data_IF_599591805411
#
_entry.id   IF_599591805411
#
_cell.length_a   1.000
_cell.length_b   1.000
_cell.length_c   1.000
_cell.angle_alpha   90.00
_cell.angle_beta   90.00
_cell.angle_gamma   90.00
#
_symmetry.space_group_name_H-M   'P 1'
#
loop_
_entity.id
_entity.type
_entity.pdbx_description
1 polymer ?
#
# COMPACT_ATOMS: atom_id res chain seq x y z
N UNK A 1 11.19 -30.65 5.87
CA UNK A 1 11.32 -29.21 6.44
C UNK A 1 13.00 -29.10 6.28
N UNK A 2 14.02 -30.14 6.36
CA UNK A 2 15.69 -29.56 5.88
C UNK A 2 15.59 -29.09 4.69
N UNK A 3 14.45 -29.37 3.02
CA UNK A 3 14.53 -29.18 2.14
C UNK A 3 14.40 -27.71 2.18
N UNK A 4 13.04 -27.03 2.90
CA UNK A 4 12.10 -26.17 2.80
C UNK A 4 13.01 -25.07 3.44
N UNK A 5 13.67 -25.93 4.51
CA UNK A 5 15.03 -24.43 5.13
C UNK A 5 15.91 -23.84 4.36
N UNK A 6 16.55 -24.80 3.58
CA UNK A 6 17.79 -24.51 2.65
C UNK A 6 16.84 -23.96 1.69
N UNK A 7 15.93 -23.62 0.88
CA UNK A 7 15.62 -23.50 0.14
C UNK A 7 15.16 -21.92 0.24
N UNK A 8 14.63 -21.60 1.72
CA UNK A 8 14.29 -20.35 2.85
C UNK A 8 15.90 -19.74 2.47
N UNK A 9 16.66 -20.27 3.18
CA UNK A 9 18.20 -19.83 3.07
C UNK A 9 18.69 -19.19 1.75
N UNK A 10 18.93 -20.42 0.96
CA UNK A 10 18.84 -19.66 -0.43
C UNK A 10 18.77 -18.40 -1.08
N UNK A 11 16.81 -18.42 -0.78
CA UNK A 11 16.17 -17.17 -1.39
C UNK A 11 16.35 -15.88 -0.87
N UNK A 12 16.97 -15.96 0.67
CA UNK A 12 17.30 -14.97 1.26
C UNK A 12 18.44 -14.35 0.96
N UNK A 13 19.86 -15.67 0.97
CA UNK A 13 21.15 -15.18 0.30
C UNK A 13 20.63 -14.70 -1.45
N UNK A 14 20.34 -15.05 -1.89
CA UNK A 14 20.20 -14.53 -3.72
C UNK A 14 18.90 -13.17 -3.27
N UNK A 15 18.04 -12.69 -2.51
CA UNK A 15 17.60 -11.91 -2.22
C UNK A 15 18.69 -10.60 -1.54
N UNK A 16 19.24 -10.95 -0.48
CA UNK A 16 20.87 -10.00 -0.23
C UNK A 16 21.78 -10.13 -1.30
N UNK A 17 22.12 -10.79 -1.71
CA UNK A 17 22.74 -10.46 -3.42
C UNK A 17 22.30 -9.61 -4.44
N UNK A 18 21.10 -9.79 -4.01
CA UNK A 18 20.66 -8.45 -5.51
C UNK A 18 20.59 -6.90 -4.84
N UNK A 19 19.80 -7.08 -3.79
CA UNK A 19 19.62 -5.88 -2.67
C UNK A 19 21.26 -5.22 -2.82
N UNK A 20 22.60 -6.25 -2.21
CA UNK A 20 24.22 -5.61 -2.31
C UNK A 20 24.18 -5.06 -3.67
N UNK A 21 23.82 -5.61 -4.88
CA UNK A 21 23.75 -5.64 -5.75
C UNK A 21 23.59 -3.61 -6.35
N UNK A 22 22.07 -3.98 -6.32
CA UNK A 22 21.70 -2.84 -6.52
C UNK A 22 22.24 -1.28 -6.03
N UNK A 23 22.53 -1.80 -4.29
CA UNK A 23 22.87 -0.63 -3.60
C UNK A 23 24.26 -0.43 -4.29
N UNK A 24 24.74 -0.77 -4.80
CA UNK A 24 26.47 -1.04 -5.27
C UNK A 24 25.80 0.26 -6.85
N UNK A 25 25.50 -0.56 -7.20
CA UNK A 25 24.81 -0.02 -8.50
C UNK A 25 24.47 1.89 -7.96
N UNK A 26 23.40 1.63 -7.35
CA UNK A 26 23.30 3.29 -6.57
C UNK A 26 24.30 3.78 -6.18
N UNK A 27 25.01 3.46 -5.60
CA UNK A 27 26.46 4.24 -5.04
C UNK A 27 27.00 4.21 -6.49
N UNK A 28 27.36 4.32 -7.27
CA UNK A 28 28.32 4.21 -8.80
C UNK A 28 27.26 5.63 -9.37
N UNK A 29 26.15 4.98 -9.33
CA UNK A 29 25.16 6.41 -10.32
C UNK A 29 25.40 8.03 -9.56
N UNK A 30 24.93 7.06 -8.17
CA UNK A 30 25.67 8.85 -7.20
C UNK A 30 26.41 9.65 -7.12
N UNK A 31 27.53 8.57 -7.44
CA UNK A 31 29.07 9.13 -7.69
C UNK A 31 29.40 9.67 -8.84
N UNK A 32 28.69 9.20 -10.09
CA UNK A 32 28.42 9.97 -11.18
C UNK A 32 27.82 10.97 -11.23
N UNK A 33 26.63 11.01 -10.57
CA UNK A 33 25.94 12.44 -10.55
C UNK A 33 26.75 13.77 -10.32
N UNK A 34 27.52 13.27 -8.93
CA UNK A 34 27.77 14.20 -8.19
C UNK A 34 28.87 14.97 -8.85
N UNK A 35 29.47 14.02 -9.98
CA UNK A 35 30.77 14.50 -10.67
C UNK A 35 30.27 15.67 -11.77
N UNK A 36 29.06 15.33 -12.63
CA UNK A 36 28.94 15.82 -13.41
C UNK A 36 28.14 17.09 -13.02
N UNK A 37 27.61 17.13 -11.40
CA UNK A 37 26.72 18.14 -10.93
C UNK A 37 28.01 19.18 -10.47
N UNK A 38 29.23 18.45 -9.82
CA UNK A 38 30.05 19.40 -9.83
C UNK A 38 30.82 20.64 -10.29
N UNK A 39 31.00 19.92 -11.72
CA UNK A 39 31.65 20.14 -12.98
C UNK A 39 30.63 21.51 -13.55
N UNK A 40 29.33 21.04 -13.49
CA UNK A 40 28.57 21.72 -14.18
C UNK A 40 28.70 23.29 -13.17
N UNK A 41 28.43 22.76 -11.80
CA UNK A 41 28.37 24.08 -10.53
C UNK A 41 29.51 25.26 -10.97
N UNK A 42 30.73 24.27 -11.14
CA UNK A 42 32.00 24.83 -10.78
C UNK A 42 32.10 26.23 -12.63
N UNK A 43 31.78 25.53 -13.41
CA UNK A 43 31.28 26.10 -14.92
C UNK A 43 30.12 27.16 -14.88
N UNK A 44 29.42 27.06 -14.12
CA UNK A 44 28.30 28.03 -13.94
C UNK A 44 28.39 28.85 -12.80
N UNK A 45 29.13 28.66 -11.76
CA UNK A 45 29.82 29.40 -10.71
C UNK A 45 30.91 31.19 -11.65
N UNK A 46 31.64 30.55 -12.54
CA UNK A 46 32.35 31.09 -13.40
C UNK A 46 31.50 32.29 -14.36
N UNK A 47 30.51 31.51 -14.95
CA UNK A 47 29.64 31.86 -15.85
C UNK A 47 28.68 33.31 -15.36
N UNK A 48 28.07 33.04 -14.22
CA UNK A 48 27.19 33.84 -13.10
C UNK A 48 28.23 34.80 -12.40
N UNK A 49 29.38 35.28 -12.65
CA UNK A 49 29.63 36.65 -11.53
C UNK A 49 29.21 37.35 -11.37
N UNK A 50 28.81 37.92 -10.07
CA UNK A 50 28.22 39.20 -9.84
C UNK A 50 26.93 39.17 -9.90
N UNK A 51 26.06 38.05 -10.25
CA UNK A 51 24.79 38.31 -10.20
C UNK A 51 24.31 36.65 -9.07
N UNK A 52 23.98 37.77 -8.29
CA UNK A 52 22.98 37.06 -7.05
C UNK A 52 22.06 36.24 -7.18
N UNK A 53 20.97 36.98 -8.29
CA UNK A 53 20.03 36.56 -8.50
C UNK A 53 19.59 35.53 -8.96
N UNK A 54 20.62 35.09 -10.58
CA UNK A 54 21.31 34.27 -10.80
C UNK A 54 21.30 33.14 -10.56
N UNK A 55 22.33 32.81 -9.42
CA UNK A 55 23.12 32.19 -8.15
C UNK A 55 21.74 31.62 -7.46
N UNK A 56 21.17 32.31 -7.24
CA UNK A 56 19.62 31.97 -6.34
C UNK A 56 18.78 30.95 -7.30
N UNK A 57 18.35 31.18 -8.50
CA UNK A 57 17.69 30.15 -9.53
C UNK A 57 18.16 29.16 -9.45
N UNK A 58 19.51 29.42 -10.20
CA UNK A 58 20.68 27.93 -10.04
C UNK A 58 20.41 26.95 -9.17
N UNK A 59 20.46 27.46 -7.88
CA UNK A 59 20.59 26.61 -6.70
C UNK A 59 18.96 26.13 -6.71
N UNK A 60 17.78 26.60 -7.01
CA UNK A 60 16.80 26.07 -7.18
C UNK A 60 16.63 24.83 -7.89
N UNK A 61 17.32 25.22 -9.02
CA UNK A 61 17.12 24.41 -10.30
C UNK A 61 18.33 22.94 -10.04
N UNK A 62 19.23 23.51 -9.33
CA UNK A 62 19.92 22.08 -8.43
C UNK A 62 19.25 21.02 -7.89
N UNK A 63 18.61 22.44 -6.99
CA UNK A 63 17.47 21.62 -5.91
C UNK A 63 16.49 20.50 -6.37
N UNK A 64 16.04 20.79 -7.55
CA UNK A 64 14.88 20.62 -8.22
C UNK A 64 15.45 18.84 -8.89
N UNK A 65 16.47 18.90 -9.85
CA UNK A 65 16.91 18.26 -10.03
C UNK A 65 17.42 17.08 -9.00
N UNK A 66 17.89 17.05 -7.71
CA UNK A 66 18.03 16.22 -6.78
C UNK A 66 16.76 15.75 -6.47
N UNK A 67 15.71 16.19 -6.37
CA UNK A 67 14.62 15.72 -6.35
C UNK A 67 14.03 15.14 -6.57
N UNK A 68 13.66 15.05 -8.08
CA UNK A 68 13.52 14.25 -9.33
C UNK A 68 14.00 13.05 -9.45
N UNK A 69 15.74 13.15 -9.40
CA UNK A 69 16.86 12.12 -8.70
C UNK A 69 16.13 11.13 -7.81
N UNK A 70 15.59 11.69 -7.14
CA UNK A 70 15.74 10.69 -5.67
C UNK A 70 14.59 9.74 -6.01
N UNK A 71 13.63 10.00 -7.19
CA UNK A 71 12.58 9.44 -6.97
C UNK A 71 11.10 9.58 -6.66
N UNK A 72 11.33 10.55 -5.67
CA UNK A 72 9.97 11.19 -5.11
C UNK A 72 9.03 11.29 -6.12
N UNK A 73 7.91 11.62 -5.40
CA UNK A 73 6.63 12.33 -6.35
C UNK A 73 6.19 13.42 -6.32
N UNK A 74 6.71 14.43 -7.00
CA UNK A 74 6.31 15.62 -6.95
C UNK A 74 4.36 15.85 -6.50
N UNK A 75 4.14 16.81 -5.92
CA UNK A 75 2.86 16.65 -5.83
C UNK A 75 2.20 15.54 -4.50
N UNK A 76 3.25 14.64 -4.01
CA UNK A 76 2.40 13.59 -3.24
C UNK A 76 3.68 13.24 -2.02
N UNK A 77 4.97 13.61 -2.67
CA UNK A 77 5.63 12.64 -1.46
C UNK A 77 6.56 14.23 -1.60
N UNK A 78 6.80 15.78 -2.27
CA UNK A 78 7.60 16.32 -1.89
C UNK A 78 6.70 17.75 -2.69
N UNK A 79 6.50 18.75 -1.90
CA UNK A 79 6.33 20.32 -2.69
C UNK A 79 7.19 21.16 -2.52
N UNK A 80 7.17 21.94 -3.82
CA UNK A 80 8.12 23.13 -4.05
C UNK A 80 7.26 24.36 -4.06
N UNK A 81 7.91 25.36 -2.99
CA UNK A 81 7.10 26.78 -3.47
C UNK A 81 5.93 26.62 -2.34
N UNK A 82 5.64 26.14 -1.33
CA UNK A 82 4.78 25.94 -0.56
C UNK A 82 4.59 27.52 0.33
N UNK A 83 3.73 28.10 -0.06
CA UNK A 83 3.07 29.78 0.59
C UNK A 83 2.52 28.85 1.76
N UNK A 84 2.94 29.36 3.23
CA UNK A 84 2.95 29.36 3.99
C UNK A 84 2.34 30.57 5.34
N UNK A 85 1.45 30.09 5.82
CA UNK A 85 1.00 31.24 6.74
C UNK A 85 1.01 31.18 8.29
N UNK A 86 1.70 31.86 8.70
CA UNK A 86 1.32 31.66 10.38
C UNK A 86 0.54 32.57 11.42
N UNK A 87 -0.24 32.42 12.52
CA UNK A 87 -1.15 32.49 13.42
C UNK A 87 -0.82 34.16 13.09
N UNK A 88 -0.03 34.53 13.29
CA UNK A 88 -0.10 36.27 12.83
C UNK A 88 0.14 37.37 11.89
N UNK A 89 -0.18 35.97 10.60
CA UNK A 89 -0.19 36.14 9.24
C UNK A 89 0.76 36.45 8.23
N UNK A 90 2.10 36.11 9.11
CA UNK A 90 3.39 36.36 8.38
C UNK A 90 3.42 34.84 7.18
N UNK A 91 3.78 35.28 6.32
CA UNK A 91 4.07 34.63 5.26
C UNK A 91 5.64 33.95 4.70
N UNK A 92 5.51 32.75 5.03
CA UNK A 92 6.53 31.92 5.04
C UNK A 92 6.85 30.70 3.69
N UNK A 93 7.93 31.21 3.11
CA UNK A 93 7.61 30.24 1.76
C UNK A 93 9.00 29.64 1.82
N UNK A 94 9.24 28.13 2.50
CA UNK A 94 10.18 27.03 2.29
C UNK A 94 10.06 26.75 0.55
N UNK A 95 11.33 26.51 0.46
CA UNK A 95 11.53 26.40 -0.96
C UNK A 95 10.88 25.08 -1.14
N UNK A 96 11.14 24.08 -0.53
CA UNK A 96 10.88 22.45 -0.68
C UNK A 96 10.12 22.28 0.85
N UNK A 97 8.90 21.43 0.64
CA UNK A 97 8.57 20.47 1.99
C UNK A 97 8.63 18.86 1.40
N UNK A 98 9.01 18.11 1.96
CA UNK A 98 9.08 16.58 1.75
C UNK A 98 8.22 16.15 2.52
N UNK A 99 7.75 15.10 2.12
CA UNK A 99 6.61 14.45 3.10
C UNK A 99 6.89 12.77 3.68
N UNK A 100 6.86 12.78 4.81
CA UNK A 100 7.01 11.17 5.05
C UNK A 100 5.80 10.97 6.01
N UNK A 101 5.77 9.47 5.82
CA UNK A 101 4.54 8.64 6.31
C UNK A 101 4.60 9.09 7.53
N UNK A 102 3.76 8.56 8.20
CA UNK A 102 3.05 9.20 9.79
C UNK A 102 2.87 10.34 9.65
N UNK A 103 2.52 11.04 8.39
CA UNK A 103 2.24 12.81 8.50
C UNK A 103 3.52 13.42 9.30
N UNK A 104 4.28 13.02 8.90
CA UNK A 104 5.60 14.23 9.29
C UNK A 104 6.22 14.92 8.16
N UNK A 105 6.41 15.97 7.96
CA UNK A 105 7.97 16.88 7.04
C UNK A 105 8.48 16.96 7.50
N UNK A 106 9.57 17.59 6.26
CA UNK A 106 10.93 17.88 6.37
C UNK A 106 10.52 19.35 5.43
N UNK A 107 11.61 20.30 6.35
CA UNK A 107 11.83 21.36 4.95
C UNK A 107 12.98 21.70 4.72
N UNK A 108 13.31 21.97 3.24
CA UNK A 108 14.58 22.22 2.98
C UNK A 108 14.40 23.99 2.29
N UNK A 109 15.71 24.48 2.67
CA UNK A 109 15.81 25.58 2.31
C UNK A 109 16.95 26.02 1.35
N UNK A 110 16.84 26.64 0.15
CA UNK A 110 18.05 26.61 -0.57
C UNK A 110 18.87 27.66 -0.95
N UNK A 111 18.94 28.74 -0.19
CA UNK A 111 19.13 30.15 -0.37
C UNK A 111 20.59 30.43 0.35
N UNK A 112 21.73 29.72 -0.20
CA UNK A 112 22.89 29.90 0.60
C UNK A 112 23.79 30.61 -0.78
N UNK A 113 24.09 31.72 -0.21
CA UNK A 113 24.92 32.94 -0.85
C UNK A 113 26.34 32.19 -1.06
N UNK A 114 26.38 32.06 -2.65
CA UNK A 114 28.09 31.20 -3.33
C UNK A 114 28.86 32.41 -2.82
N UNK A 115 28.55 33.94 -3.23
CA UNK A 115 29.49 34.78 -3.96
C UNK A 115 30.89 34.84 -3.24
N UNK A 116 30.75 34.24 -2.02
CA UNK A 116 32.16 34.38 -1.17
C UNK A 116 33.08 33.10 -1.61
N UNK A 117 32.29 32.08 -2.07
CA UNK A 117 32.89 30.71 -2.30
C UNK A 117 33.63 30.78 -3.84
N UNK A 118 33.12 31.55 -4.68
CA UNK A 118 33.29 31.77 -6.25
C UNK A 118 34.40 32.80 -6.25
N UNK A 119 34.47 33.95 -5.19
CA UNK A 119 36.02 34.43 -4.96
C UNK A 119 36.58 33.74 -4.49
N UNK A 120 36.37 32.80 -3.43
CA UNK A 120 37.74 31.83 -2.68
C UNK A 120 38.28 30.90 -4.21
N UNK A 121 37.52 30.37 -5.29
CA UNK A 121 37.41 29.98 -6.44
C UNK A 121 38.94 30.54 -7.59
N UNK A 122 38.20 31.70 -7.57
CA UNK A 122 38.83 32.72 -8.38
C UNK A 122 40.12 33.84 -7.91
N UNK A 123 40.78 33.69 -6.30
CA UNK A 123 41.84 34.13 -5.82
C UNK A 123 42.79 33.75 -6.60
N UNK A 124 43.53 35.04 -6.93
CA UNK A 124 44.89 34.91 -7.48
C UNK A 124 46.10 34.72 -6.54
N UNK A 125 46.08 35.57 -4.74
CA UNK A 125 46.39 35.41 -4.15
C UNK A 125 46.38 34.34 -2.73
N UNK A 126 47.12 34.31 -1.98
CA UNK A 126 46.37 32.79 -1.04
C UNK A 126 45.53 33.49 0.02
N UNK A 127 46.38 35.16 0.29
CA UNK A 127 45.74 36.01 1.16
C UNK A 127 44.29 36.29 0.71
N UNK A 128 44.38 36.59 -0.20
CA UNK A 128 42.58 36.85 -0.95
C UNK A 128 41.62 35.78 -0.54
N UNK A 129 42.25 34.37 -0.97
CA UNK A 129 41.55 32.98 -0.97
C UNK A 129 41.47 32.75 0.31
N UNK A 130 42.02 33.12 1.22
CA UNK A 130 41.42 32.81 2.73
C UNK A 130 40.54 33.78 2.93
N UNK A 131 40.67 35.02 3.12
CA UNK A 131 39.46 36.25 3.47
C UNK A 131 37.79 35.90 2.68
N UNK A 132 38.18 35.16 1.36
CA UNK A 132 36.88 34.72 1.01
C UNK A 132 36.44 33.65 1.67
N UNK A 133 37.10 32.62 2.01
CA UNK A 133 36.98 31.71 2.67
C UNK A 133 36.20 31.39 3.95
N UNK A 134 36.85 32.57 4.80
CA UNK A 134 36.51 32.76 6.12
C UNK A 134 35.04 33.93 5.32
N UNK A 135 34.82 34.81 5.04
CA UNK A 135 33.51 35.22 4.39
C UNK A 135 32.56 34.24 3.73
N UNK A 136 32.69 32.84 3.30
CA UNK A 136 31.97 32.22 3.23
C UNK A 136 31.50 31.15 3.95
N UNK A 137 32.01 31.02 5.20
CA UNK A 137 32.08 30.48 6.44
C UNK A 137 31.07 31.50 7.42
N UNK A 138 31.55 33.15 7.27
CA UNK A 138 30.59 33.44 8.06
C UNK A 138 29.01 33.60 7.48
N UNK A 139 28.84 33.56 5.97
CA UNK A 139 27.49 33.45 5.32
C UNK A 139 26.84 32.37 5.34
N UNK A 140 27.92 30.54 5.41
CA UNK A 140 26.75 29.83 5.85
C UNK A 140 26.22 30.11 7.56
N UNK A 141 26.88 30.28 8.33
CA UNK A 141 26.87 30.96 9.73
C UNK A 141 25.72 31.65 10.19
N UNK A 142 25.31 33.03 9.36
CA UNK A 142 24.97 33.74 9.22
C UNK A 142 23.16 33.19 8.94
N UNK A 143 23.33 32.59 7.64
CA UNK A 143 22.36 31.53 6.70
C UNK A 143 21.45 30.36 7.90
N UNK A 144 22.16 29.64 9.03
CA UNK A 144 21.98 28.99 9.97
C UNK A 144 21.42 29.79 11.07
N UNK A 145 22.03 31.18 11.51
CA UNK A 145 21.09 31.77 12.11
C UNK A 145 19.80 32.58 12.20
N UNK A 146 20.29 32.74 10.67
CA UNK A 146 18.48 33.19 9.91
C UNK A 146 17.34 32.47 9.93
N UNK A 147 17.71 31.43 9.26
CA UNK A 147 16.92 30.11 9.54
C UNK A 147 16.41 29.79 10.89
N UNK A 148 17.11 29.50 12.05
CA UNK A 148 16.74 29.43 13.00
C UNK A 148 15.72 30.58 13.69
N UNK A 149 15.92 31.67 12.94
CA UNK A 149 14.64 32.55 13.78
C UNK A 149 13.13 32.39 13.22
N UNK A 150 12.95 31.42 11.88
CA UNK A 150 11.92 31.51 10.93
C UNK A 150 11.35 30.55 11.92
N UNK A 151 11.61 29.64 12.78
CA UNK A 151 10.69 28.43 13.65
C UNK A 151 9.72 27.91 13.05
N UNK A 152 10.23 27.28 11.97
CA UNK A 152 9.07 26.87 10.60
C UNK A 152 8.63 25.74 11.49
N UNK A 153 8.74 25.04 12.44
CA UNK A 153 8.12 24.14 13.34
C UNK A 153 6.67 24.54 14.38
N UNK A 154 6.48 25.73 14.02
CA UNK A 154 5.23 26.62 14.69
C UNK A 154 4.21 26.74 13.62
N UNK A 155 4.47 26.57 12.01
CA UNK A 155 4.06 27.13 10.97
C UNK A 155 2.89 25.71 11.12
N UNK A 156 1.26 26.13 10.85
CA UNK A 156 -0.20 25.53 10.69
C UNK A 156 0.50 24.93 8.79
N UNK A 157 -0.25 23.84 8.99
CA UNK A 157 0.31 22.89 7.74
C UNK A 157 1.57 22.12 7.29
N UNK A 158 2.42 22.35 8.28
CA UNK A 158 3.23 21.63 8.55
C UNK A 158 3.48 20.76 9.54
N UNK A 159 3.76 19.64 9.23
CA UNK A 159 3.52 18.59 10.34
C UNK A 159 4.84 18.18 10.86
N UNK A 160 5.13 18.25 12.56
CA UNK A 160 6.25 17.70 13.18
C UNK A 160 7.43 17.77 12.35
N UNK A 161 7.91 19.42 12.32
CA UNK A 161 9.88 19.11 12.09
C UNK A 161 10.44 18.50 13.10
N UNK A 162 11.17 17.50 12.76
CA UNK A 162 12.02 17.31 14.08
C UNK A 162 13.54 18.30 13.36
N UNK A 163 14.01 18.42 12.07
CA UNK A 163 14.56 18.79 11.28
C UNK A 163 14.37 19.84 10.48
N UNK A 164 15.08 21.51 9.83
CA UNK A 164 15.27 21.71 8.65
C UNK A 164 16.55 21.40 7.76
N UNK A 165 16.34 21.52 6.30
CA UNK A 165 17.94 20.75 5.80
C UNK A 165 17.46 22.57 4.93
N UNK A 166 19.14 22.57 5.43
CA UNK A 166 19.76 23.87 4.62
C UNK A 166 20.74 23.20 3.38
N UNK A 167 20.20 23.46 2.19
CA UNK A 167 20.82 22.73 1.30
C UNK A 167 21.54 23.96 0.48
N UNK A 168 23.12 23.47 0.20
CA UNK A 168 24.38 23.96 -0.39
C UNK A 168 24.41 23.02 -1.99
N UNK A 169 24.28 23.95 -3.14
CA UNK A 169 23.96 23.42 -4.23
C UNK A 169 25.23 23.03 -4.86
N UNK A 170 26.50 23.68 -4.17
CA UNK A 170 28.36 23.10 -4.59
C UNK A 170 28.55 21.96 -3.33
N UNK A 171 28.95 20.72 -3.64
CA UNK A 171 29.33 19.81 -2.90
C UNK A 171 30.78 20.71 -2.61
N UNK A 172 31.38 20.96 -3.38
CA UNK A 172 33.06 21.67 -2.68
C UNK A 172 33.02 22.87 -1.79
N UNK A 173 32.08 23.83 -1.94
CA UNK A 173 31.39 24.87 -1.12
C UNK A 173 30.95 24.12 0.15
N UNK A 174 30.04 23.51 0.27
CA UNK A 174 29.93 22.72 1.83
C UNK A 174 31.22 22.17 2.13
N UNK A 175 31.93 21.28 1.55
CA UNK A 175 33.12 20.72 2.10
C UNK A 175 34.45 21.83 2.82
N UNK A 176 34.61 22.75 2.00
CA UNK A 176 35.32 23.62 2.17
C UNK A 176 34.68 24.57 3.28
N UNK A 177 33.60 24.60 3.93
CA UNK A 177 33.23 25.40 5.04
C UNK A 177 33.13 24.50 6.19
N UNK A 178 32.86 23.08 6.14
CA UNK A 178 33.02 22.20 7.24
C UNK A 178 34.74 22.00 7.39
N UNK A 179 35.84 21.95 6.27
CA UNK A 179 37.05 21.40 6.84
C UNK A 179 37.31 22.21 7.23
N UNK A 180 37.18 23.83 7.05
CA UNK A 180 37.70 24.75 8.04
C UNK A 180 36.98 25.46 9.35
N UNK A 181 36.03 24.77 9.31
CA UNK A 181 35.17 25.06 10.27
C UNK A 181 34.11 24.47 10.80
N UNK A 182 34.66 22.77 11.24
CA UNK A 182 34.21 21.76 11.83
C UNK A 182 33.10 22.36 13.41
N UNK A 183 33.11 23.30 13.95
CA UNK A 183 32.12 23.86 15.12
C UNK A 183 30.47 24.18 14.29
N UNK A 184 30.82 24.57 13.04
CA UNK A 184 29.79 25.10 12.19
C UNK A 184 28.50 24.04 12.18
N UNK A 185 29.07 22.54 12.04
CA UNK A 185 28.27 21.61 12.32
C UNK A 185 27.14 21.88 13.14
N UNK A 186 27.64 21.28 14.18
CA UNK A 186 27.82 21.69 15.83
C UNK A 186 26.57 22.30 15.87
N UNK A 187 27.16 23.61 15.37
CA UNK A 187 25.88 24.98 15.85
C UNK A 187 24.91 24.75 15.42
N UNK A 188 24.61 24.33 13.65
CA UNK A 188 23.29 24.67 13.19
C UNK A 188 22.71 23.02 13.74
N UNK A 189 23.30 21.55 13.99
CA UNK A 189 22.76 21.08 14.65
C UNK A 189 22.09 21.38 16.13
N UNK A 190 22.70 22.03 17.17
CA UNK A 190 22.13 22.16 18.50
C UNK A 190 20.69 23.24 18.12
N UNK A 191 20.81 24.08 16.79
CA UNK A 191 19.24 25.07 16.16
C UNK A 191 18.41 23.43 15.01
N UNK A 192 18.83 22.74 15.40
CA UNK A 192 17.64 21.64 14.61
C UNK A 192 18.05 21.62 13.34
N UNK A 193 19.17 22.42 12.73
CA UNK A 193 19.34 22.48 10.86
C UNK A 193 20.83 21.46 11.16
N UNK A 194 20.23 20.97 9.74
CA UNK A 194 21.28 20.00 9.01
C UNK A 194 22.09 20.67 7.66
N UNK A 195 22.67 21.13 7.81
CA UNK A 195 23.37 21.59 6.51
C UNK A 195 23.68 20.09 5.45
N UNK A 196 23.30 19.72 3.99
CA UNK A 196 23.42 19.25 3.29
C UNK A 196 23.61 19.61 1.96
N UNK A 197 24.51 18.65 1.42
CA UNK A 197 25.12 18.70 -0.15
C UNK A 197 24.37 18.19 -0.91
N UNK A 198 24.53 18.20 -2.21
CA UNK A 198 24.36 17.24 -3.28
C UNK A 198 23.86 15.93 -3.39
N UNK A 199 24.84 15.26 -2.32
CA UNK A 199 24.98 13.89 -2.39
C UNK A 199 24.37 13.93 -1.36
N UNK A 200 24.72 14.66 0.10
CA UNK A 200 24.03 13.72 1.28
C UNK A 200 22.91 14.19 1.34
N UNK A 201 21.64 15.04 0.50
CA UNK A 201 20.68 15.19 0.01
C UNK A 201 19.69 14.10 -0.33
N UNK A 202 20.64 14.05 -1.53
CA UNK A 202 20.06 13.29 -2.74
C UNK A 202 19.74 11.50 -1.64
N UNK A 203 21.31 11.39 -0.79
CA UNK A 203 20.88 10.14 -0.17
C UNK A 203 20.01 10.07 1.17
N UNK A 204 19.83 11.14 1.75
CA UNK A 204 18.49 11.25 2.24
C UNK A 204 17.49 10.99 1.92
N UNK A 205 17.24 12.02 0.49
CA UNK A 205 15.67 11.34 0.07
C UNK A 205 15.55 10.01 -0.44
N UNK A 206 16.49 9.39 -1.14
CA UNK A 206 16.43 7.98 -1.58
C UNK A 206 16.29 7.10 -0.29
N UNK A 207 16.60 7.44 1.17
CA UNK A 207 16.17 6.80 2.20
C UNK A 207 14.53 7.25 2.28
N UNK A 208 14.33 8.32 2.17
CA UNK A 208 12.66 8.81 2.19
C UNK A 208 11.58 8.08 1.20
N UNK A 209 12.04 7.46 0.04
CA UNK A 209 12.06 6.72 -1.05
C UNK A 209 11.53 5.78 -0.55
N UNK A 210 12.69 5.50 -0.21
CA UNK A 210 12.46 3.39 0.51
C UNK A 210 11.32 3.25 1.17
N UNK A 211 11.37 4.72 2.66
CA UNK A 211 10.40 4.27 3.34
C UNK A 211 8.94 4.01 2.53
N UNK A 212 8.77 5.09 2.16
CA UNK A 212 7.42 5.35 1.10
C UNK A 212 7.17 4.02 0.32
N UNK A 213 8.14 3.24 -0.46
CA UNK A 213 7.82 2.33 -0.69
C UNK A 213 7.47 0.91 0.00
N UNK A 214 8.09 0.80 1.58
CA UNK A 214 7.72 0.12 2.16
C UNK A 214 5.70 0.51 2.84
N UNK A 215 5.96 1.59 2.75
CA UNK A 215 4.49 2.37 3.37
C UNK A 215 3.26 1.94 2.32
N UNK A 216 3.76 1.85 0.79
CA UNK A 216 3.17 1.44 0.02
C UNK A 216 2.57 0.01 -0.43
N UNK A 217 3.99 -0.77 0.09
CA UNK A 217 3.50 -2.14 0.01
C UNK A 217 2.43 -2.99 1.28
N UNK A 218 3.03 -2.29 2.58
CA UNK A 218 1.98 -2.57 3.64
C UNK A 218 0.65 -2.28 3.42
N UNK A 219 0.24 -1.04 2.94
CA UNK A 219 -0.93 -0.46 2.73
C UNK A 219 -1.72 -1.76 1.50
N UNK A 220 -0.78 -1.75 0.36
CA UNK A 220 -1.21 -3.49 -0.37
C UNK A 220 -1.48 -4.33 0.00
N UNK A 221 -0.74 -4.86 0.86
CA UNK A 221 -0.53 -5.87 1.41
C UNK A 221 -2.08 -6.19 2.12
N UNK A 222 -2.79 -5.15 2.98
CA UNK A 222 -3.86 -5.08 3.83
C UNK A 222 -4.72 -4.74 2.62
N UNK A 223 -4.70 -4.50 1.60
CA UNK A 223 -5.96 -3.99 0.74
C UNK A 223 -6.20 -5.58 0.00
N UNK A 224 -4.86 -6.65 -0.18
CA UNK A 224 -5.21 -7.89 -0.41
C UNK A 224 -5.64 -8.65 0.20
N UNK A 225 -5.16 -8.76 1.75
CA UNK A 225 -5.52 -9.72 2.59
C UNK A 225 -7.05 -9.43 2.80
N UNK A 226 -7.45 -8.23 2.68
CA UNK A 226 -9.42 -7.77 2.41
C UNK A 226 -9.75 -8.41 1.45
N UNK A 227 -9.18 -7.96 0.25
CA UNK A 227 -9.87 -9.14 -0.59
C UNK A 227 -10.33 -10.28 -0.74
N UNK A 228 -8.62 -10.74 -0.16
CA UNK A 228 -8.47 -12.46 0.05
C UNK A 228 -9.93 -13.08 0.56
N UNK A 229 -9.86 -12.27 2.05
CA UNK A 229 -10.92 -12.62 2.73
C UNK A 229 -12.53 -12.86 2.43
N UNK A 230 -12.97 -11.47 1.47
CA UNK A 230 -13.86 -11.42 0.67
C UNK A 230 -14.28 -12.37 -0.30
N UNK A 231 -13.13 -12.99 -1.17
CA UNK A 231 -13.06 -14.07 -1.99
C UNK A 231 -13.34 -15.02 -1.21
N UNK A 232 -12.56 -15.48 -0.30
CA UNK A 232 -12.95 -16.85 0.95
C UNK A 232 -14.52 -16.99 0.78
N UNK A 233 -14.94 -15.72 1.64
CA UNK A 233 -16.76 -15.99 1.98
C UNK A 233 -17.13 -16.08 1.13
N UNK A 234 -17.52 -15.13 -0.70
CA UNK A 234 -17.76 -15.65 -1.57
C UNK A 234 -17.88 -17.25 -1.91
N UNK A 235 -16.77 -17.37 -1.96
CA UNK A 235 -16.64 -18.98 -2.12
C UNK A 235 -17.28 -19.88 -1.39
N UNK A 236 -17.44 -19.94 -0.18
CA UNK A 236 -18.10 -20.26 0.61
C UNK A 236 -19.76 -20.38 0.09
N UNK A 237 -19.98 -19.33 0.21
CA UNK A 237 -21.61 -19.18 -0.17
C UNK A 237 -21.62 -20.31 -1.80
N UNK A 238 -20.94 -19.76 -2.31
CA UNK A 238 -21.32 -20.93 -3.85
C UNK A 238 -21.16 -22.11 -3.44
N UNK A 239 -20.52 -22.56 -2.14
CA UNK A 239 -20.10 -24.28 -2.00
C UNK A 239 -21.32 -24.14 -1.14
N UNK A 240 -21.86 -23.86 -0.60
CA UNK A 240 -23.34 -24.36 0.37
C UNK A 240 -24.54 -24.01 -0.37
N UNK A 241 -24.36 -23.18 -1.95
CA UNK A 241 -25.67 -23.30 -2.45
C UNK A 241 -25.26 -24.47 -3.39
N UNK A 242 -23.78 -24.93 -3.76
CA UNK A 242 -23.95 -26.32 -4.42
C UNK A 242 -24.36 -27.20 -3.76
N UNK A 243 -23.81 -26.84 -2.45
CA UNK A 243 -24.72 -28.49 -1.57
C UNK A 243 -26.11 -28.42 -2.04
N UNK A 244 -26.41 -27.29 -1.19
CA UNK A 244 -28.13 -27.59 -1.16
C UNK A 244 -28.48 -27.93 -2.98
N UNK A 245 -27.94 -27.74 -3.77
CA UNK A 245 -28.44 -28.24 -5.44
C UNK A 245 -28.63 -29.51 -4.74
N UNK A 246 -27.46 -30.14 -4.82
CA UNK A 246 -27.56 -31.63 -4.26
C UNK A 246 -28.16 -32.38 -3.46
N UNK A 247 -28.64 -31.26 -2.27
CA UNK A 247 -30.11 -32.03 -1.68
C UNK A 247 -31.29 -32.01 -2.45
N UNK A 248 -30.98 -31.14 -3.06
CA UNK A 248 -32.46 -31.23 -4.05
C UNK A 248 -32.58 -31.79 -5.29
N UNK A 249 -31.61 -32.14 -5.69
CA UNK A 249 -31.11 -33.25 -6.67
C UNK A 249 -31.38 -34.61 -6.00
N UNK A 250 -31.20 -34.86 -4.90
CA UNK A 250 -31.37 -36.54 -4.05
C UNK A 250 -32.75 -36.77 -3.73
N UNK A 251 -33.31 -35.57 -2.96
CA UNK A 251 -34.87 -35.71 -3.30
C UNK A 251 -35.47 -35.88 -4.33
N UNK A 252 -35.91 -35.32 -5.84
CA UNK A 252 -35.78 -35.18 -6.63
C UNK A 252 -35.94 -36.84 -7.25
N UNK A 253 -35.06 -37.04 -6.89
CA UNK A 253 -34.26 -38.93 -7.68
C UNK A 253 -35.38 -39.65 -6.75
N UNK A 254 -35.23 -39.59 -4.83
CA UNK A 254 -35.89 -40.49 -4.21
C UNK A 254 -37.47 -40.40 -4.86
N UNK A 255 -37.95 -39.15 -5.06
CA UNK A 255 -39.71 -38.67 -5.59
C UNK A 255 -39.65 -39.47 -6.73
N UNK A 256 -38.94 -39.76 -7.49
CA UNK A 256 -38.98 -40.30 -9.11
C UNK A 256 -39.02 -41.72 -8.58
N UNK A 257 -37.91 -42.01 -7.86
CA UNK A 257 -37.75 -43.75 -7.49
C UNK A 257 -38.92 -44.32 -6.85
N UNK A 258 -39.30 -43.46 -5.80
CA UNK A 258 -40.89 -44.07 -4.82
C UNK A 258 -42.00 -44.36 -6.28
N UNK A 259 -41.79 -43.28 -7.68
CA UNK A 259 -43.32 -42.97 -8.31
C UNK A 259 -42.93 -44.27 -9.18
N UNK A 260 -41.92 -44.41 -9.78
CA UNK A 260 -41.53 -45.78 -10.27
C UNK A 260 -41.84 -47.01 -9.84
N UNK A 261 -41.74 -47.03 -9.02
CA UNK A 261 -41.66 -48.48 -7.39
C UNK A 261 -43.31 -48.24 -7.95
N UNK A 262 -44.13 -47.11 -7.53
CA UNK A 262 -45.58 -46.88 -7.25
C UNK A 262 -46.13 -47.45 -8.17
N UNK A 263 -45.57 -47.25 -9.58
CA UNK A 263 -46.15 -47.37 -11.52
C UNK A 263 -45.88 -48.72 -11.30
N UNK A 264 -44.38 -48.89 -11.50
CA UNK A 264 -44.20 -50.45 -12.02
C UNK A 264 -43.39 -51.72 -11.32
N UNK A 265 -42.45 -51.23 -10.12
CA UNK A 265 -42.18 -52.32 -9.21
C UNK A 265 -43.26 -52.82 -8.10
N UNK A 266 -43.76 -51.93 -7.17
CA UNK A 266 -44.11 -52.07 -6.05
C UNK A 266 -45.64 -53.28 -6.58
N UNK A 267 -45.67 -54.28 -4.98
CA UNK A 267 -46.72 -54.73 -5.29
C UNK A 267 -48.10 -54.10 -5.21
N UNK A 268 -48.80 -54.74 -6.28
CA UNK A 268 -50.58 -53.55 -6.80
C UNK A 268 -50.41 -52.61 -7.57
N UNK A 269 -48.50 -52.74 -8.19
CA UNK A 269 -48.53 -51.52 -9.12
C UNK A 269 -49.29 -51.63 -10.03
N UNK A 270 -49.27 -50.15 -10.40
CA UNK A 270 -50.67 -49.58 -11.72
C UNK A 270 -50.63 -50.52 -13.13
N UNK A 271 -49.28 -50.81 -13.22
CA UNK A 271 -48.99 -51.69 -14.70
C UNK A 271 -49.94 -52.88 -14.50
N UNK A 272 -49.23 -53.63 -13.53
CA UNK A 272 -50.06 -54.40 -13.17
C UNK A 272 -51.60 -54.86 -13.18
N UNK A 273 -51.96 -53.79 -12.53
CA UNK A 273 -53.65 -53.46 -12.25
C UNK A 273 -54.15 -53.27 -13.69
N UNK A 274 -53.40 -52.60 -14.38
CA UNK A 274 -53.98 -52.13 -15.04
C UNK A 274 -53.61 -53.40 -16.77
N UNK A 275 -52.70 -54.22 -16.51
CA UNK A 275 -52.38 -55.39 -17.53
C UNK A 275 -53.57 -56.39 -16.89
N UNK A 276 -54.08 -57.10 -15.83
CA UNK A 276 -55.15 -57.44 -15.58
C UNK A 276 -56.41 -57.45 -16.05
N UNK A 277 -56.60 -55.87 -15.59
CA UNK A 277 -57.82 -55.10 -16.19
C UNK A 277 -57.93 -55.74 -17.55
N UNK A 278 -56.83 -55.35 -18.45
CA UNK A 278 -56.60 -55.92 -19.89
C UNK A 278 -56.96 -57.37 -20.23
N UNK A 279 -56.57 -57.87 -19.33
CA UNK A 279 -56.69 -59.73 -19.40
C UNK A 279 -58.06 -60.01 -19.07
N UNK A 280 -58.85 -59.39 -18.67
CA UNK A 280 -60.36 -59.46 -17.77
C UNK A 280 -61.58 -58.80 -18.87
N UNK A 281 -61.13 -58.77 -20.03
CA UNK A 281 -61.59 -58.33 -21.46
C UNK A 281 -61.75 -57.11 -21.68
N UNK A 282 -61.12 -56.17 -21.09
CA UNK A 282 -60.49 -54.69 -21.20
C UNK A 282 -60.38 -54.36 -22.83
N UNK A 283 -61.56 -53.61 -23.83
CA UNK A 283 -60.78 -53.74 -25.36
C UNK A 283 -59.82 -52.19 -24.83
N UNK A 284 -58.62 -52.21 -25.07
CA UNK A 284 -57.23 -52.00 -24.88
C UNK A 284 -57.14 -51.12 -26.43
N UNK A 285 -56.84 -49.67 -26.91
CA UNK A 285 -56.15 -49.93 -27.86
C UNK A 285 -55.00 -49.84 -28.36
N UNK A 286 -53.86 -49.34 -27.13
CA UNK A 286 -52.50 -49.71 -27.41
C UNK A 286 -52.21 -50.52 -25.99
N UNK A 287 -51.11 -51.73 -26.50
CA UNK A 287 -50.37 -52.30 -25.71
C UNK A 287 -49.46 -51.39 -24.66
N UNK A 288 -49.16 -52.38 -23.44
CA UNK A 288 -48.80 -51.31 -22.52
C UNK A 288 -47.20 -52.08 -23.09
N UNK A 289 -45.93 -51.11 -22.90
CA UNK A 289 -44.78 -51.63 -23.25
C UNK A 289 -44.23 -52.65 -22.37
N UNK A 290 -43.56 -53.80 -23.48
CA UNK A 290 -43.00 -54.85 -22.94
C UNK A 290 -42.08 -54.42 -21.53
N UNK A 291 -41.05 -53.70 -21.46
CA UNK A 291 -40.16 -53.52 -20.68
C UNK A 291 -40.67 -53.65 -19.51
N UNK A 292 -41.75 -52.67 -19.11
CA UNK A 292 -42.65 -52.50 -17.87
C UNK A 292 -43.42 -53.68 -17.52
N UNK A 293 -43.80 -54.29 -18.13
CA UNK A 293 -44.92 -55.72 -17.80
C UNK A 293 -43.45 -56.78 -16.81
N UNK A 294 -41.78 -57.21 -17.62
CA UNK A 294 -41.23 -57.81 -17.56
C UNK A 294 -41.33 -57.06 -15.55
N UNK A 295 -40.92 -56.27 -15.36
CA UNK A 295 -40.51 -55.65 -14.08
C UNK A 295 -41.81 -55.38 -12.70
N UNK A 296 -42.91 -56.68 -13.81
CA UNK A 296 -44.01 -56.10 -12.66
C UNK A 296 -44.66 -57.80 -12.44
N UNK A 297 -43.62 -58.71 -12.14
CA UNK A 297 -43.82 -60.26 -11.72
C UNK A 297 -43.61 -60.25 -10.50
N UNK A 298 -44.77 -60.20 -9.51
CA UNK A 298 -44.72 -60.87 -8.01
C UNK A 298 -46.03 -61.06 -8.46
N UNK A 299 -46.36 -62.05 -6.94
CA UNK A 299 -47.87 -63.07 -6.62
C UNK A 299 -48.56 -62.26 -6.88
N UNK A 300 -49.67 -62.90 -7.61
CA UNK A 300 -50.94 -62.54 -6.36
C UNK A 300 -51.37 -62.48 -5.22
N UNK A 301 -51.62 -61.76 -4.43
CA UNK A 301 -52.40 -61.92 -3.46
C UNK A 301 -54.07 -60.85 -3.36
N UNK A 302 -55.04 -61.62 -3.36
CA UNK A 302 -55.99 -60.72 -3.13
C UNK A 302 -56.54 -61.20 -1.78
N UNK A 303 -56.04 -60.15 -1.23
CA UNK A 303 -57.19 -60.02 0.18
C UNK A 303 -57.29 -58.28 -0.21
N UNK A 304 -58.60 -57.37 -0.06
CA UNK A 304 -59.01 -56.13 0.17
C UNK A 304 -58.36 -55.43 1.42
N UNK A 305 -57.52 -54.56 1.48
CA UNK A 305 -57.52 -54.03 2.34
C UNK A 305 -58.48 -53.12 3.48
N UNK A 306 -58.26 -53.25 4.79
CA UNK A 306 -59.12 -52.79 5.27
C UNK A 306 -58.82 -51.30 5.93
N UNK A 307 -59.56 -50.56 5.29
CA UNK A 307 -59.47 -48.88 5.52
C UNK A 307 -58.72 -48.59 6.44
N UNK A 308 -57.68 -47.95 6.33
CA UNK A 308 -56.79 -46.52 7.25
C UNK A 308 -57.50 -46.26 8.06
N UNK A 309 -57.25 -46.18 9.02
CA UNK A 309 -57.69 -45.21 10.42
C UNK A 309 -57.19 -44.16 10.30
N UNK A 310 -57.67 -43.06 10.04
CA UNK A 310 -57.50 -41.57 10.31
C UNK A 310 -57.18 -41.18 11.28
N UNK A 311 -56.05 -41.28 12.04
CA UNK A 311 -55.61 -41.17 13.51
C UNK A 311 -55.36 -38.76 13.37
N UNK A 312 -56.44 -38.52 13.78
CA UNK A 312 -56.77 -37.02 14.14
C UNK A 312 -56.00 -36.76 15.48
N UNK A 313 -54.98 -36.41 15.10
CA UNK A 313 -54.07 -35.82 16.19
C UNK A 313 -53.97 -34.18 16.18
N UNK A 314 -55.23 -34.05 17.31
CA UNK A 314 -55.66 -32.30 17.62
C UNK A 314 -53.93 -31.74 17.98
N UNK A 315 -53.71 -30.88 17.89
CA UNK A 315 -53.56 -29.58 18.85
C UNK A 315 -53.10 -29.64 20.50
N UNK A 316 -52.55 -29.31 21.02
CA UNK A 316 -52.25 -28.80 22.10
C UNK A 316 -50.95 -27.50 22.50
N UNK A 317 -51.64 -26.31 22.10
CA UNK A 317 -51.10 -24.96 22.75
C UNK A 317 -50.39 -25.29 23.83
N UNK A 318 -49.25 -24.89 24.28
CA UNK A 318 -48.78 -24.27 25.56
C UNK A 318 -48.15 -23.21 25.36
N UNK A 319 -48.40 -21.93 26.04
CA UNK A 319 -47.74 -20.39 25.97
C UNK A 319 -46.74 -20.63 27.20
N UNK A 320 -46.27 -19.93 28.00
CA UNK A 320 -46.09 -19.02 28.43
C UNK A 320 -43.99 -18.95 28.57
N UNK A 321 -44.41 -17.04 28.08
CA UNK A 321 -44.14 -15.95 29.08
C UNK A 321 -42.85 -15.93 29.96
N UNK A 322 -41.76 -14.92 29.47
CA UNK A 322 -41.77 -13.71 30.27
C UNK A 322 -40.90 -12.85 29.58
N UNK A 323 -40.64 -12.09 29.58
CA UNK A 323 -39.54 -10.62 29.39
C UNK A 323 -39.55 -10.95 30.98
N UNK A 324 -38.48 -9.99 31.43
CA UNK A 324 -38.46 -8.25 31.32
C UNK A 324 -36.74 -8.24 31.47
N UNK A 325 -36.70 -7.10 30.61
CA UNK A 325 -35.62 -5.71 30.33
C UNK A 325 -35.15 -5.42 31.92
N UNK A 326 -33.75 -4.79 31.84
CA UNK A 326 -33.19 -3.71 32.89
C UNK A 326 -31.98 -3.23 32.29
N UNK A 327 -32.51 -2.16 32.02
CA UNK A 327 -31.37 -0.96 31.70
C UNK A 327 -30.48 -0.72 32.71
N UNK A 328 -29.09 -0.34 32.52
CA UNK A 328 -28.26 0.36 32.95
C UNK A 328 -27.30 0.96 32.25
N UNK A 329 -26.90 2.27 32.19
CA UNK A 329 -26.12 3.15 32.19
C UNK A 329 -24.79 3.38 32.10
N UNK A 330 -24.33 4.51 31.13
CA UNK A 330 -23.02 4.80 30.87
C UNK A 330 -22.21 5.45 32.09
N UNK A 331 -21.25 5.86 32.20
CA UNK A 331 -20.60 6.70 31.19
C UNK A 331 -19.85 6.48 30.59
#
# INVERSE_FOLDING_TARGET
QLLEFRKRVDDVYDKESKDRTSLRAELSHLKELNQRMSIEALNLTRALKGDNKAQGNWGEVVLERVLEESGLRKGHEYETQVALANTEGRRFQPDVVVHLPDAKDIVIDAKVSLIHYERYCNADTEIERETALKQHIASVRAHIDGLSLKQYENLPGVRSLDFVLIFIPIEAAFLAAFEHDPALFRAAYEKNIIVVSPTTLLATLRTVQTIWRYERQNANAEVIARQAGNLHDQFARVLEALQDVGRHLEKSRGAYELTLDRFSRGKGNMVKRVADIAKLGAKTKRGLPPELLANSDDTLDFLPDAPDRVDDETDSDSASASTPIENGDRP
#
